data_IF_371126624468
#
_entry.id   IF_371126624468
#
_cell.length_a   1.000
_cell.length_b   1.000
_cell.length_c   1.000
_cell.angle_alpha   90.00
_cell.angle_beta   90.00
_cell.angle_gamma   90.00
#
_symmetry.space_group_name_H-M   'P 1'
#
loop_
_entity.id
_entity.type
_entity.pdbx_description
1 polymer ?
#
# COMPACT_ATOMS: atom_id res chain seq x y z
N UNK A 1 -19.98 13.65 -7.45
CA UNK A 1 -18.97 13.53 -8.01
C UNK A 1 -18.88 14.30 -9.13
N UNK A 2 -17.89 15.14 -9.39
CA UNK A 2 -17.84 16.00 -10.39
C UNK A 2 -17.53 15.20 -11.43
N UNK A 3 -17.95 14.87 -12.83
CA UNK A 3 -17.63 14.16 -14.12
C UNK A 3 -16.18 14.96 -14.76
N UNK A 4 -15.24 14.49 -13.73
CA UNK A 4 -13.63 14.62 -14.71
C UNK A 4 -13.39 13.86 -15.84
N UNK A 5 -12.84 14.59 -16.36
CA UNK A 5 -12.34 14.05 -17.82
C UNK A 5 -10.78 12.89 -17.17
N UNK A 6 -10.76 12.17 -18.24
CA UNK A 6 -9.32 11.66 -18.22
C UNK A 6 -8.81 12.45 -18.36
N UNK A 7 -8.48 13.72 -19.69
CA UNK A 7 -7.49 14.55 -19.73
C UNK A 7 -7.22 15.27 -18.62
N UNK A 8 -8.32 15.95 -17.74
CA UNK A 8 -8.22 16.63 -16.75
C UNK A 8 -7.75 15.85 -15.87
N UNK A 9 -7.80 14.93 -15.67
CA UNK A 9 -7.39 14.30 -14.24
C UNK A 9 -6.21 13.61 -13.84
N UNK A 10 -5.43 13.46 -15.86
CA UNK A 10 -4.37 13.89 -16.70
C UNK A 10 -3.34 14.82 -15.69
N UNK A 11 -3.59 15.80 -16.45
CA UNK A 11 -3.11 17.26 -16.32
C UNK A 11 -3.32 17.09 -14.44
N UNK A 12 -3.78 17.03 -13.89
CA UNK A 12 -3.74 17.39 -12.24
C UNK A 12 -3.02 16.42 -12.06
N UNK A 13 -2.62 15.48 -11.93
CA UNK A 13 -1.70 14.85 -11.68
C UNK A 13 -0.01 15.37 -12.46
N UNK A 14 -0.26 15.11 -13.71
CA UNK A 14 1.06 15.93 -14.03
C UNK A 14 1.56 17.71 -13.36
N UNK A 15 0.60 17.66 -12.70
CA UNK A 15 0.60 19.09 -11.83
C UNK A 15 1.54 18.81 -10.59
N UNK A 16 0.86 18.09 -9.94
CA UNK A 16 1.24 17.27 -8.98
C UNK A 16 2.75 16.70 -9.32
N UNK A 17 3.24 16.25 -9.82
CA UNK A 17 4.43 15.30 -10.29
C UNK A 17 5.36 16.68 -10.16
N UNK A 18 5.08 18.01 -11.20
CA UNK A 18 6.04 19.25 -11.42
C UNK A 18 6.00 19.58 -9.98
N UNK A 19 5.32 20.06 -9.62
CA UNK A 19 5.40 20.54 -8.00
C UNK A 19 6.06 20.32 -7.10
N UNK A 20 6.60 19.08 -7.16
CA UNK A 20 7.44 19.10 -6.48
C UNK A 20 9.41 18.95 -6.73
N UNK A 21 9.58 19.62 -5.94
CA UNK A 21 11.36 19.64 -6.18
C UNK A 21 12.20 18.30 -5.65
N UNK A 22 12.86 17.56 -6.29
CA UNK A 22 13.96 16.27 -5.51
C UNK A 22 13.50 15.66 -5.04
N UNK A 23 12.16 15.66 -4.26
CA UNK A 23 11.40 14.44 -3.32
C UNK A 23 10.65 13.26 -4.45
N UNK A 24 11.22 12.17 -4.63
CA UNK A 24 10.06 11.42 -5.60
C UNK A 24 8.70 10.91 -4.98
N UNK A 25 8.76 11.08 -3.52
CA UNK A 25 7.25 10.68 -3.02
C UNK A 25 6.49 11.98 -2.51
N UNK A 26 7.01 13.39 -2.70
CA UNK A 26 6.20 14.58 -1.94
C UNK A 26 5.06 14.46 -3.32
N UNK A 27 4.94 14.17 -4.49
CA UNK A 27 3.77 14.62 -5.10
C UNK A 27 2.56 14.02 -5.04
N UNK A 28 2.80 13.10 -3.83
CA UNK A 28 1.37 12.05 -3.34
C UNK A 28 0.34 12.94 -2.84
N UNK A 29 1.49 13.70 -1.90
CA UNK A 29 0.50 14.87 -0.97
C UNK A 29 0.24 15.56 -1.36
N UNK A 30 0.90 16.35 -2.92
CA UNK A 30 0.28 17.36 -3.69
C UNK A 30 -0.97 17.07 -4.40
N UNK A 31 -0.80 15.91 -4.70
CA UNK A 31 -2.35 15.12 -5.71
C UNK A 31 -3.20 14.99 -4.48
N UNK A 32 -2.86 14.39 -3.14
CA UNK A 32 -4.32 13.93 -2.59
C UNK A 32 -4.94 15.59 -1.93
N UNK A 33 -4.00 16.89 -2.35
CA UNK A 33 -4.01 18.56 -1.97
C UNK A 33 -4.98 19.02 -2.79
N UNK A 34 -4.47 18.53 -4.03
CA UNK A 34 -5.32 19.17 -5.82
C UNK A 34 -6.71 18.13 -5.95
N UNK A 35 -6.84 16.75 -5.03
CA UNK A 35 -7.68 16.04 -5.47
C UNK A 35 -9.24 17.13 -4.80
N UNK A 36 -8.92 18.03 -3.59
CA UNK A 36 -10.07 18.73 -2.82
C UNK A 36 -11.25 17.39 -2.64
N UNK A 37 -10.97 16.28 -2.10
CA UNK A 37 -12.01 15.50 -1.87
C UNK A 37 -12.61 14.43 -2.88
N UNK A 38 -12.15 14.78 -4.17
CA UNK A 38 -12.56 13.79 -5.11
C UNK A 38 -12.13 12.79 -5.53
N UNK A 39 -12.56 11.68 -5.43
CA UNK A 39 -11.52 10.88 -5.37
C UNK A 39 -11.34 9.69 -6.86
N UNK A 40 -12.14 10.40 -7.86
CA UNK A 40 -12.14 9.90 -9.06
C UNK A 40 -10.43 11.20 -9.76
N UNK A 41 -10.10 11.92 -8.93
CA UNK A 41 -8.79 12.46 -9.74
C UNK A 41 -7.42 11.28 -8.90
N UNK A 42 -8.04 10.26 -7.85
CA UNK A 42 -6.71 9.44 -7.27
C UNK A 42 -7.04 8.14 -7.96
N UNK A 43 -5.61 7.88 -8.69
CA UNK A 43 -5.74 6.76 -9.75
C UNK A 43 -5.54 5.33 -9.47
N UNK A 44 -5.74 5.38 -7.99
CA UNK A 44 -5.33 4.06 -7.20
C UNK A 44 -6.58 4.08 -6.07
N UNK A 45 -7.53 4.99 -6.25
CA UNK A 45 -9.06 4.66 -5.29
C UNK A 45 -10.09 4.21 -5.74
N UNK A 46 -10.02 2.75 -5.29
CA UNK A 46 -11.19 1.82 -5.59
C UNK A 46 -12.29 2.08 -4.86
N UNK A 47 -12.33 2.67 -3.90
CA UNK A 47 -13.79 3.04 -2.62
C UNK A 47 -14.24 1.70 -2.29
N UNK A 48 -13.11 0.74 -2.29
CA UNK A 48 -13.54 -0.68 -1.55
C UNK A 48 -12.19 -1.13 -1.19
N UNK A 49 -12.60 -2.54 0.12
CA UNK A 49 -11.40 -3.02 0.37
C UNK A 49 -11.52 -3.76 -0.80
N UNK A 50 -9.32 -3.80 -0.90
CA UNK A 50 -9.06 -4.93 -1.77
C UNK A 50 -9.63 -6.40 -1.65
N UNK A 51 -10.46 -6.90 -2.83
CA UNK A 51 -11.11 -8.07 -2.21
C UNK A 51 -9.71 -9.76 -2.39
N UNK A 52 -8.88 -9.58 -2.41
CA UNK A 52 -7.21 -10.48 -2.21
C UNK A 52 -7.55 -10.47 -0.94
N UNK A 53 -6.70 -8.70 -0.47
CA UNK A 53 -6.35 -9.04 0.72
C UNK A 53 -7.35 -9.47 1.54
N UNK A 54 -8.40 -9.37 1.43
CA UNK A 54 -9.83 -9.69 2.45
C UNK A 54 -9.94 -10.87 2.34
N UNK A 55 -9.78 -11.75 1.11
CA UNK A 55 -9.87 -12.97 0.99
C UNK A 55 -9.16 -14.06 1.44
N UNK A 56 -7.74 -13.40 1.73
CA UNK A 56 -6.59 -13.94 2.07
C UNK A 56 -6.45 -13.51 3.60
N UNK A 57 -7.08 -12.57 4.14
CA UNK A 57 -6.56 -12.32 5.71
C UNK A 57 -7.98 -13.40 6.21
N UNK A 58 -8.88 -13.05 5.76
CA UNK A 58 -10.16 -14.23 6.18
C UNK A 58 -9.92 -15.52 6.45
N UNK A 59 -8.95 -16.31 5.26
CA UNK A 59 -8.71 -17.58 5.35
C UNK A 59 -7.58 -17.43 6.00
N UNK A 60 -6.19 -16.56 5.75
CA UNK A 60 -4.91 -17.23 6.43
C UNK A 60 -4.77 -16.07 7.97
N UNK A 61 -5.49 -15.43 8.25
CA UNK A 61 -5.36 -14.94 9.53
C UNK A 61 -5.94 -14.63 11.19
N UNK A 62 -5.65 -14.61 12.56
CA UNK A 62 -5.72 -14.55 13.28
C UNK A 62 -6.58 -13.44 13.39
N UNK A 63 -7.37 -12.53 14.27
CA UNK A 63 -7.50 -11.34 14.67
C UNK A 63 -6.69 -10.88 15.56
N UNK A 64 -5.98 -9.81 15.51
CA UNK A 64 -5.04 -8.93 16.25
C UNK A 64 -4.40 -7.45 15.80
N UNK A 65 -4.00 -7.28 15.87
CA UNK A 65 -3.08 -5.68 15.17
C UNK A 65 -2.26 -6.02 14.19
N UNK A 66 -3.33 -4.82 13.27
CA UNK A 66 -2.78 -4.71 11.62
C UNK A 66 -2.28 -3.68 11.72
N UNK A 67 -1.05 -3.46 10.58
CA UNK A 67 -1.05 -2.01 10.19
C UNK A 67 -0.90 -2.23 8.57
N UNK A 68 -1.61 -1.07 7.85
CA UNK A 68 -1.75 -0.67 6.57
C UNK A 68 -0.32 0.11 6.61
N UNK A 69 0.23 -0.35 5.55
CA UNK A 69 1.57 1.01 5.33
C UNK A 69 1.04 1.71 3.66
N UNK A 70 0.75 3.13 3.95
CA UNK A 70 0.36 3.70 2.51
C UNK A 70 -0.99 3.73 2.08
N UNK A 71 -1.79 3.88 3.40
CA UNK A 71 -3.11 3.19 3.26
C UNK A 71 -4.18 3.93 2.48
N UNK A 72 -3.81 4.89 1.67
CA UNK A 72 -4.18 5.77 1.02
C UNK A 72 -5.77 6.52 1.39
N UNK A 73 -7.17 6.17 0.30
CA UNK A 73 -7.88 6.53 1.39
C UNK A 73 -9.10 5.54 2.44
N UNK A 74 -8.29 4.55 2.85
CA UNK A 74 -8.16 4.09 4.25
C UNK A 74 -9.28 2.57 4.03
N UNK A 75 -9.95 3.01 2.87
CA UNK A 75 -10.95 1.44 2.33
C UNK A 75 -10.21 0.06 2.98
N UNK A 76 -8.49 -0.26 2.82
CA UNK A 76 -8.12 -1.43 3.25
C UNK A 76 -8.25 -1.66 4.76
N UNK A 77 -8.03 0.03 5.11
CA UNK A 77 -7.80 -0.38 6.81
C UNK A 77 -9.46 -0.61 7.55
N UNK A 78 -10.31 0.08 6.88
CA UNK A 78 -11.67 -0.50 7.33
C UNK A 78 -12.21 -1.94 7.02
N UNK A 79 -11.86 -2.21 5.67
CA UNK A 79 -11.92 -3.77 5.56
C UNK A 79 -11.45 -4.77 6.90
N UNK A 80 -10.29 -4.28 7.54
CA UNK A 80 -9.58 -5.18 8.22
C UNK A 80 -10.40 -4.87 9.77
N UNK A 81 -10.41 -3.47 9.70
CA UNK A 81 -11.21 -2.94 10.94
C UNK A 81 -12.38 -3.87 10.97
N UNK A 82 -13.51 -3.51 10.13
CA UNK A 82 -14.99 -4.75 10.13
C UNK A 82 -14.66 -6.20 10.26
N UNK A 83 -13.37 -6.65 10.09
CA UNK A 83 -13.11 -7.86 10.62
C UNK A 83 -12.39 -8.37 11.95
N UNK A 84 -12.57 -6.83 12.63
CA UNK A 84 -12.48 -7.22 14.38
C UNK A 84 -10.80 -6.67 14.44
N UNK A 85 -9.95 -6.52 13.04
CA UNK A 85 -8.48 -6.52 13.98
C UNK A 85 -8.09 -4.08 14.43
N UNK A 86 -7.37 -4.59 15.35
CA UNK A 86 -7.02 -3.08 15.98
C UNK A 86 -6.53 -3.00 14.74
N UNK A 87 -6.52 -2.03 14.12
CA UNK A 87 -5.81 -1.48 13.38
C UNK A 87 -5.18 0.05 13.10
N UNK A 88 -3.76 0.01 12.70
CA UNK A 88 -3.21 1.03 12.70
C UNK A 88 -2.87 1.49 10.91
N UNK A 89 -3.17 2.67 10.53
CA UNK A 89 -2.98 2.87 9.12
C UNK A 89 -2.45 4.25 8.71
N UNK A 90 -1.32 4.09 8.36
CA UNK A 90 -0.48 5.43 7.65
C UNK A 90 -0.16 5.93 6.33
N UNK A 91 -0.22 7.12 6.21
CA UNK A 91 0.29 7.01 4.44
C UNK A 91 1.40 8.64 4.72
N UNK A 92 2.16 8.91 4.28
CA UNK A 92 3.19 10.03 3.63
C UNK A 92 2.62 11.04 3.81
N UNK A 93 1.07 11.25 3.30
CA UNK A 93 0.35 12.69 3.11
C UNK A 93 -0.21 12.76 4.11
N UNK A 94 -0.10 14.02 4.30
CA UNK A 94 -1.35 14.60 5.55
C UNK A 94 -2.47 14.80 4.96
N UNK A 95 -2.63 15.20 3.75
CA UNK A 95 -3.86 15.44 3.15
C UNK A 95 -4.73 14.11 3.19
N UNK A 96 -4.40 13.17 2.87
CA UNK A 96 -4.91 12.01 2.76
C UNK A 96 -5.41 11.47 4.12
N UNK A 97 -4.29 11.40 5.38
CA UNK A 97 -5.20 10.81 6.71
C UNK A 97 -6.06 11.78 6.99
N UNK A 98 -6.24 13.56 6.73
CA UNK A 98 -7.05 13.90 7.03
C UNK A 98 -8.48 13.76 6.19
N UNK A 99 -8.43 13.16 4.90
CA UNK A 99 -9.20 12.60 4.34
C UNK A 99 -9.91 11.37 4.75
N UNK A 100 -9.06 10.45 5.26
CA UNK A 100 -9.36 9.34 6.10
C UNK A 100 -10.68 9.93 7.08
N UNK A 101 -9.87 10.13 7.78
CA UNK A 101 -10.52 10.63 9.20
C UNK A 101 -12.08 11.38 9.17
N UNK A 102 -12.07 12.01 7.92
CA UNK A 102 -13.66 12.83 7.07
C UNK A 102 -14.23 11.86 6.86
N UNK A 103 -14.04 10.56 6.44
CA UNK A 103 -14.42 9.76 5.45
C UNK A 103 -14.90 8.44 6.43
N UNK A 104 -14.29 8.18 7.67
CA UNK A 104 -14.55 7.52 8.29
C UNK A 104 -14.40 7.92 9.56
N UNK A 105 -15.34 9.01 10.42
CA UNK A 105 -15.43 9.80 11.24
C UNK A 105 -15.69 9.12 12.68
N UNK A 106 -15.85 7.85 12.49
CA UNK A 106 -16.93 6.85 13.65
C UNK A 106 -15.58 5.47 13.70
N UNK A 107 -14.66 5.44 12.63
CA UNK A 107 -13.89 4.57 12.57
C UNK A 107 -12.86 4.13 14.16
N UNK A 108 -12.42 3.16 14.41
CA UNK A 108 -11.47 3.16 16.10
C UNK A 108 -9.70 2.77 15.08
N UNK A 109 -9.99 3.25 13.51
CA UNK A 109 -8.92 2.81 13.29
C UNK A 109 -7.72 4.47 13.39
N UNK A 110 -6.80 3.90 13.49
CA UNK A 110 -5.60 4.66 13.81
C UNK A 110 -4.85 5.54 13.16
N UNK A 111 -5.31 6.28 12.54
CA UNK A 111 -5.12 7.51 11.33
C UNK A 111 -3.94 8.56 11.86
N UNK A 112 -2.54 8.00 10.84
CA UNK A 112 -1.03 8.35 11.56
C UNK A 112 -1.10 9.33 10.12
N UNK A 113 -0.12 10.20 10.01
CA UNK A 113 0.97 10.40 8.87
C UNK A 113 2.13 9.51 9.42
N UNK A 114 2.74 9.21 8.36
CA UNK A 114 3.99 8.57 8.74
C UNK A 114 4.79 8.09 7.58
N UNK A 115 5.84 7.77 7.98
CA UNK A 115 6.90 7.17 6.63
C UNK A 115 7.40 5.93 7.10
N UNK A 116 7.58 5.31 6.14
CA UNK A 116 7.86 3.64 6.21
C UNK A 116 9.53 4.00 6.14
N UNK A 117 10.21 4.37 5.70
CA UNK A 117 11.98 4.81 5.99
C UNK A 117 12.05 5.04 7.48
N UNK A 118 11.24 5.70 8.08
CA UNK A 118 11.29 5.96 9.37
C UNK A 118 10.57 5.36 10.56
N UNK A 119 10.39 4.44 10.55
CA UNK A 119 8.79 4.00 11.42
C UNK A 119 8.96 4.45 12.85
N UNK A 120 7.61 4.29 13.47
CA UNK A 120 7.47 4.76 14.98
C UNK A 120 8.48 3.67 15.63
N UNK A 121 8.66 3.73 17.18
CA UNK A 121 9.75 2.90 17.58
C UNK A 121 8.43 1.77 17.91
N UNK A 122 6.89 2.24 18.81
CA UNK A 122 6.22 1.66 19.23
C UNK A 122 5.54 0.44 18.31
N UNK A 123 6.04 0.98 16.66
CA UNK A 123 5.15 0.36 15.83
C UNK A 123 6.23 -1.26 15.56
N UNK A 124 7.59 -1.31 15.83
CA UNK A 124 8.63 -2.37 15.86
C UNK A 124 8.08 -3.53 16.97
N UNK A 125 8.83 -4.41 16.13
CA UNK A 125 7.53 -5.71 17.02
C UNK A 125 6.09 -6.37 17.31
N UNK A 126 5.11 -4.81 16.80
CA UNK A 126 4.04 -5.05 17.40
C UNK A 126 2.76 -5.25 16.50
N UNK A 127 2.93 -5.88 15.20
CA UNK A 127 1.80 -5.95 14.50
C UNK A 127 1.88 -7.35 14.39
N UNK A 128 0.24 -8.28 14.53
CA UNK A 128 -0.14 -9.61 13.98
C UNK A 128 -0.14 -9.77 12.51
N UNK A 129 -0.24 -8.63 11.57
CA UNK A 129 -0.58 -8.50 10.23
C UNK A 129 -0.10 -7.12 9.83
N UNK A 130 1.23 -7.23 8.85
CA UNK A 130 1.26 -5.60 7.78
C UNK A 130 1.11 -6.12 6.83
N UNK A 131 0.24 -5.12 6.19
CA UNK A 131 -0.05 -5.59 4.74
C UNK A 131 0.91 -3.97 3.86
N UNK A 132 0.91 -4.44 2.66
CA UNK A 132 1.59 -3.04 1.94
C UNK A 132 0.78 -3.76 0.76
N UNK A 133 0.37 -2.70 -0.23
CA UNK A 133 -0.28 -3.16 -1.38
C UNK A 133 0.51 -1.66 -2.31
N UNK A 134 0.77 -2.38 -3.43
CA UNK A 134 1.82 -1.15 -4.09
C UNK A 134 2.63 -0.31 -3.39
N UNK A 135 2.87 -0.31 -2.51
CA UNK A 135 3.81 0.64 -1.81
C UNK A 135 5.30 0.83 -1.98
N UNK A 136 6.03 -1.00 -2.44
CA UNK A 136 6.99 -0.68 -2.62
C UNK A 136 7.14 -0.77 -4.06
N UNK A 137 5.84 -0.61 -5.11
CA UNK A 137 5.91 -0.18 -6.29
C UNK A 137 5.53 1.50 -6.83
N UNK A 138 5.31 2.20 -5.62
CA UNK A 138 5.73 4.05 -5.55
C UNK A 138 6.80 4.58 -5.54
N UNK A 139 7.56 3.78 -4.74
CA UNK A 139 8.82 3.73 -3.94
C UNK A 139 9.93 3.92 -5.54
N UNK A 140 10.42 4.62 -6.02
CA UNK A 140 11.52 4.56 -7.27
C UNK A 140 12.87 3.33 -6.78
N UNK A 141 13.06 3.15 -7.80
CA UNK A 141 14.67 1.93 -7.19
C UNK A 141 15.38 2.85 -6.72
N UNK A 142 16.88 2.40 -6.55
CA UNK A 142 18.18 3.54 -5.81
C UNK A 142 18.37 3.22 -4.76
N UNK A 143 17.80 2.02 -3.97
CA UNK A 143 18.17 1.77 -2.62
C UNK A 143 17.14 2.64 -1.57
N UNK A 144 16.42 3.18 -1.98
CA UNK A 144 15.22 3.84 -0.96
C UNK A 144 14.06 2.85 -1.00
N UNK A 145 13.70 2.29 -2.03
CA UNK A 145 12.73 0.46 -1.85
C UNK A 145 13.14 -0.30 -1.28
N UNK A 146 14.66 -0.72 -1.17
CA UNK A 146 15.54 -1.60 -0.37
C UNK A 146 15.18 -1.46 0.80
N UNK A 147 15.02 0.33 1.21
CA UNK A 147 15.47 0.47 2.47
C UNK A 147 14.34 0.28 2.90
N UNK A 148 13.38 0.53 2.45
CA UNK A 148 11.55 0.07 3.05
C UNK A 148 11.22 -0.93 3.08
N UNK A 149 11.73 -2.08 2.22
CA UNK A 149 11.21 -3.23 1.93
C UNK A 149 11.94 -3.96 3.48
N UNK A 150 13.62 -3.24 3.85
CA UNK A 150 14.15 -3.74 5.38
C UNK A 150 12.97 -3.35 6.50
N UNK A 151 12.36 -2.50 6.60
CA UNK A 151 11.47 -2.02 7.93
C UNK A 151 10.63 -2.92 7.80
N UNK A 152 10.21 -3.41 6.66
CA UNK A 152 8.78 -4.09 7.24
C UNK A 152 8.77 -5.41 7.98
N UNK A 153 9.57 -6.14 7.70
CA UNK A 153 10.19 -7.33 9.00
C UNK A 153 9.92 -7.10 10.16
N UNK A 154 10.83 -6.04 10.48
CA UNK A 154 11.05 -5.26 12.36
C UNK A 154 9.87 -4.93 12.49
N UNK A 155 8.34 -4.53 11.95
CA UNK A 155 7.13 -4.47 12.35
C UNK A 155 6.86 -4.99 12.83
N UNK A 156 6.52 -6.59 12.52
CA UNK A 156 6.22 -7.82 12.62
C UNK A 156 6.59 -8.00 14.23
N UNK A 157 5.32 -8.54 14.80
CA UNK A 157 5.82 -9.53 16.61
C UNK A 157 6.15 -10.98 15.87
N UNK A 158 6.35 -11.69 16.86
CA UNK A 158 6.30 -13.21 16.68
C UNK A 158 4.97 -14.01 15.85
N UNK A 159 5.86 -14.75 14.92
CA UNK A 159 4.66 -15.24 13.93
C UNK A 159 3.48 -14.41 13.38
N UNK A 160 4.15 -13.16 13.27
CA UNK A 160 3.35 -12.12 12.36
C UNK A 160 3.53 -11.85 10.75
N UNK A 161 2.94 -11.95 10.01
CA UNK A 161 2.27 -12.34 8.79
C UNK A 161 2.65 -10.88 7.76
N UNK A 162 3.28 -10.70 6.99
CA UNK A 162 3.67 -9.80 5.93
C UNK A 162 2.87 -10.06 4.55
N UNK A 163 1.91 -9.72 4.08
CA UNK A 163 1.10 -9.38 3.12
C UNK A 163 1.68 -8.42 1.95
N UNK A 164 2.18 -8.74 0.81
CA UNK A 164 2.04 -7.94 -0.18
C UNK A 164 1.74 -7.94 -1.36
N UNK A 165 1.09 -6.73 -2.23
CA UNK A 165 0.21 -7.22 -3.39
C UNK A 165 0.65 -6.30 -4.48
N UNK A 166 0.97 -6.81 -5.39
CA UNK A 166 1.36 -5.83 -6.83
C UNK A 166 1.29 -6.66 -8.06
N UNK A 167 2.22 -5.60 -8.94
CA UNK A 167 2.20 -5.59 -10.07
C UNK A 167 3.44 -6.53 -10.44
N UNK A 168 3.39 -7.64 -11.15
CA UNK A 168 4.90 -8.32 -11.27
C UNK A 168 5.37 -7.82 -12.78
N UNK A 169 6.51 -7.90 -12.57
CA UNK A 169 7.52 -7.71 -14.13
C UNK A 169 7.63 -9.29 -14.07
N UNK A 170 7.01 -9.71 -15.65
CA UNK A 170 7.38 -11.25 -16.05
C UNK A 170 8.44 -10.75 -17.36
N UNK A 171 8.81 -9.62 -17.62
CA UNK A 171 9.63 -9.23 -18.27
C UNK A 171 9.34 -8.81 -20.17
N UNK A 172 7.70 -8.76 -20.06
CA UNK A 172 6.65 -9.17 -21.08
C UNK A 172 5.76 -7.45 -21.50
N UNK A 173 6.13 -7.08 -20.01
CA UNK A 173 5.03 -5.96 -20.10
C UNK A 173 5.95 -4.42 -19.67
N UNK A 174 5.76 -3.37 -20.87
CA UNK A 174 6.28 -2.18 -20.97
C UNK A 174 5.22 -1.52 -20.16
N UNK A 175 4.95 -1.19 -18.98
CA UNK A 175 4.47 -0.48 -17.99
C UNK A 175 5.40 0.71 -18.17
N UNK A 176 4.65 2.16 -17.67
CA UNK A 176 5.48 3.43 -17.51
C UNK A 176 4.96 3.33 -16.21
N UNK A 177 6.38 3.80 -15.22
CA UNK A 177 6.16 3.53 -13.94
C UNK A 177 5.72 5.42 -13.21
N UNK A 178 5.07 5.45 -12.61
CA UNK A 178 5.03 4.37 -11.32
C UNK A 178 3.52 3.70 -11.82
N UNK A 179 3.56 2.75 -10.86
CA UNK A 179 3.86 1.85 -10.39
C UNK A 179 4.85 1.21 -11.20
N UNK A 180 6.63 1.22 -10.68
CA UNK A 180 7.34 0.08 -11.01
C UNK A 180 6.92 -1.48 -10.75
N UNK A 181 6.48 -2.43 -11.53
CA UNK A 181 6.53 -3.84 -11.30
C UNK A 181 7.57 -4.27 -10.47
N UNK A 182 7.09 -5.45 -10.02
CA UNK A 182 8.26 -6.07 -9.24
C UNK A 182 9.07 -7.35 -9.69
N UNK A 183 10.16 -7.67 -9.69
CA UNK A 183 10.80 -9.62 -9.99
C UNK A 183 10.27 -10.47 -8.43
N UNK A 184 9.82 -11.64 -8.82
CA UNK A 184 9.42 -12.01 -7.70
C UNK A 184 10.96 -12.31 -6.94
N UNK A 185 12.06 -12.71 -7.43
CA UNK A 185 13.51 -12.99 -7.27
C UNK A 185 13.96 -11.42 -6.42
N UNK A 186 13.34 -10.34 -6.55
CA UNK A 186 13.51 -9.53 -5.84
C UNK A 186 12.56 -9.55 -4.38
N UNK A 187 11.29 -9.62 -4.55
CA UNK A 187 10.43 -9.78 -3.34
C UNK A 187 11.11 -11.24 -2.45
N UNK A 188 11.53 -11.86 -3.04
CA UNK A 188 11.80 -13.34 -2.41
C UNK A 188 13.14 -12.85 -1.61
N UNK A 189 14.54 -12.34 -2.08
CA UNK A 189 15.45 -11.53 -1.60
C UNK A 189 14.91 -10.86 -0.83
N UNK A 190 14.57 -9.49 -0.62
CA UNK A 190 14.08 -8.59 0.12
C UNK A 190 13.54 -9.31 1.52
N UNK A 191 12.65 -9.92 1.50
CA UNK A 191 12.58 -10.77 2.84
C UNK A 191 12.68 -12.18 3.01
N UNK A 192 14.22 -12.74 2.67
CA UNK A 192 14.87 -13.61 2.95
C UNK A 192 14.77 -14.19 4.15
N UNK A 193 14.84 -12.94 5.43
CA UNK A 193 14.67 -13.13 6.79
C UNK A 193 13.21 -13.49 7.32
N UNK A 194 11.83 -13.51 6.49
CA UNK A 194 10.83 -14.55 7.00
C UNK A 194 10.99 -15.67 5.86
N UNK A 195 9.89 -16.69 6.24
CA UNK A 195 9.53 -17.82 5.50
C UNK A 195 8.03 -17.76 4.92
N UNK A 196 8.22 -17.52 3.50
CA UNK A 196 7.38 -17.16 2.02
C UNK A 196 6.80 -18.39 2.28
N UNK A 197 5.15 -18.19 2.71
CA UNK A 197 3.83 -19.07 2.93
C UNK A 197 3.10 -19.16 1.84
N UNK A 198 3.07 -17.79 1.08
CA UNK A 198 2.24 -18.03 -0.36
C UNK A 198 2.93 -17.36 -1.02
N UNK A 199 3.10 -17.78 -2.33
CA UNK A 199 3.30 -16.37 -3.61
C UNK A 199 2.23 -17.06 -4.62
N UNK A 200 1.14 -16.15 -5.20
CA UNK A 200 0.79 -16.57 -6.14
C UNK A 200 0.53 -15.48 -7.37
N UNK A 201 0.55 -15.46 -8.72
CA UNK A 201 0.22 -14.92 -9.72
C UNK A 201 -1.16 -14.80 -10.50
N UNK A 202 -1.91 -13.82 -10.75
CA UNK A 202 -2.98 -13.57 -11.27
C UNK A 202 -3.07 -12.59 -11.98
N UNK A 203 -4.18 -12.34 -13.20
CA UNK A 203 -4.36 -11.12 -14.04
C UNK A 203 -5.66 -11.17 -13.95
N UNK A 204 -6.15 -9.83 -13.80
CA UNK A 204 -7.40 -9.24 -13.34
C UNK A 204 -8.34 -9.40 -14.94
N UNK A 205 -9.20 -9.62 -14.99
CA UNK A 205 -9.84 -9.60 -16.30
C UNK A 205 -9.88 -8.10 -16.93
N UNK A 206 -10.30 -7.21 -16.09
CA UNK A 206 -10.33 -5.90 -16.78
C UNK A 206 -8.84 -5.38 -16.90
N UNK A 207 -7.73 -6.02 -16.79
CA UNK A 207 -6.32 -5.70 -17.55
C UNK A 207 -5.51 -7.19 -17.60
N UNK A 208 -5.91 -7.76 -18.69
CA UNK A 208 -5.80 -9.10 -18.99
C UNK A 208 -4.02 -8.95 -19.24
N UNK A 209 -3.12 -7.71 -19.51
CA UNK A 209 -1.83 -7.46 -19.91
C UNK A 209 -1.08 -7.28 -18.79
N UNK A 210 -1.53 -7.13 -17.23
CA UNK A 210 -0.88 -6.42 -16.71
C UNK A 210 -1.12 -7.86 -15.31
N UNK A 211 0.10 -8.21 -15.21
CA UNK A 211 0.22 -9.69 -14.51
C UNK A 211 0.53 -9.13 -12.97
N UNK A 212 -0.29 -10.02 -11.91
CA UNK A 212 0.44 -9.31 -10.58
C UNK A 212 0.26 -10.48 -9.21
N UNK A 213 0.58 -10.34 -8.64
CA UNK A 213 1.02 -10.90 -7.32
C UNK A 213 0.42 -10.79 -6.22
N UNK A 214 0.20 -11.40 -5.24
CA UNK A 214 0.28 -11.40 -3.65
C UNK A 214 1.06 -12.54 -3.29
N UNK A 215 1.68 -12.12 -2.24
CA UNK A 215 2.66 -13.13 -1.64
C UNK A 215 2.62 -12.63 -0.14
N UNK A 216 2.75 -13.58 0.74
CA UNK A 216 2.70 -13.82 1.92
C UNK A 216 3.60 -14.25 2.87
N UNK A 217 4.34 -13.84 3.94
CA UNK A 217 5.66 -14.41 4.93
C UNK A 217 5.00 -13.87 6.17
N UNK A 218 5.68 -15.24 6.92
CA UNK A 218 5.26 -15.34 8.77
C UNK A 218 7.19 -15.26 9.04
N UNK A 219 6.75 -14.25 10.12
CA UNK A 219 7.72 -14.41 10.94
C UNK A 219 7.98 -15.32 11.90
N UNK A 220 9.47 -16.18 11.54
CA UNK A 220 9.44 -17.36 12.47
C UNK A 220 9.97 -16.84 14.19
N UNK A 221 9.72 -17.54 15.10
CA UNK A 221 10.15 -17.65 16.56
C UNK A 221 11.53 -17.07 16.89
#
# INVERSE_FOLDING_TARGET
>A
MKNISEAEREAIISQAKSAVNDEPIDWFDQLYGMADRDSAIIPWARMYPNPIMMDWVEKNCHIGKALIIGCGLGDDAIGLENLGFSVTAFDISKHCIDWCKERFPKSNVNWLVGDILNPEQEWIGNFDLVVEIHILQAIPDGGIRERAAEQMPKLLNHNGQLLCIGRLDNGEQTIQPPPWPLQEDWLKRSFDMLTLTTFTEFVNQDSPNVTRYYAAWRKQV
#
